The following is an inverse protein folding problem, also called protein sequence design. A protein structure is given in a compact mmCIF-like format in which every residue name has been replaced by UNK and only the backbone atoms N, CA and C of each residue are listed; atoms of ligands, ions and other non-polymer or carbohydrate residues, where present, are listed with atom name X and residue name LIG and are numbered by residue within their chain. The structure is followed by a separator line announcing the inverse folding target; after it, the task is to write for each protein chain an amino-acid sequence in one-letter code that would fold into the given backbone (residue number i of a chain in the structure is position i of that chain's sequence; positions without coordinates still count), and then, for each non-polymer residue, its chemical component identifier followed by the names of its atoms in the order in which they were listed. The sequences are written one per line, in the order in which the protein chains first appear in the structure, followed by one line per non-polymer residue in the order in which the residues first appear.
data_IF_954890889182
#
_entry.id   IF_954890889182
#
_cell.length_a   1.000
_cell.length_b   1.000
_cell.length_c   1.000
_cell.angle_alpha   90.00
_cell.angle_beta   90.00
_cell.angle_gamma   90.00
#
_symmetry.space_group_name_H-M   'P 1'
#
loop_
_entity.id
_entity.type
_entity.pdbx_description
1 polymer ?
#
# COMPACT_ATOMS: atom_id res chain seq x y z
N UNK A 1 -1.27 24.89 -5.79
CA UNK A 1 -1.70 24.17 -4.29
C UNK A 1 -1.08 23.24 -4.28
N UNK A 2 -0.69 23.66 -2.27
CA UNK A 2 -0.19 22.69 -1.80
C UNK A 2 -1.22 22.15 -0.87
N UNK A 3 -1.09 20.46 -1.85
CA UNK A 3 -2.28 19.59 -0.82
C UNK A 3 -1.61 19.35 0.23
N UNK A 4 -2.15 19.30 1.58
CA UNK A 4 -1.86 18.99 2.91
C UNK A 4 -1.29 17.18 2.61
N UNK A 5 -0.62 16.29 3.41
CA UNK A 5 -0.48 14.79 3.81
C UNK A 5 -1.26 14.51 3.87
N UNK A 6 -1.82 14.77 4.59
CA UNK A 6 -3.23 14.03 5.42
C UNK A 6 -4.28 14.15 4.65
N UNK A 7 -4.60 15.43 3.45
CA UNK A 7 -5.72 14.91 2.43
C UNK A 7 -5.45 14.88 1.11
N UNK A 8 -4.12 14.05 1.09
CA UNK A 8 -3.56 13.52 0.07
C UNK A 8 -4.24 12.04 0.10
N UNK A 9 -3.21 11.41 1.71
CA UNK A 9 -3.28 10.14 2.05
C UNK A 9 -5.21 9.83 1.91
N UNK A 10 -6.04 10.60 2.50
CA UNK A 10 -7.30 10.59 2.63
C UNK A 10 -7.93 10.74 1.25
N UNK A 11 -7.53 11.11 -0.06
CA UNK A 11 -7.70 11.21 -0.92
C UNK A 11 -7.13 9.74 -2.39
N UNK A 12 -6.38 9.12 -1.85
CA UNK A 12 -5.82 7.76 -2.07
C UNK A 12 -6.68 6.88 -1.48
N UNK A 13 -6.98 6.99 -0.31
CA UNK A 13 -7.84 5.69 0.22
C UNK A 13 -9.08 5.76 -0.33
N UNK A 14 -9.64 7.18 -0.55
CA UNK A 14 -11.17 7.31 -1.13
C UNK A 14 -11.05 6.83 -2.29
N UNK A 15 -10.08 6.28 -3.13
CA UNK A 15 -9.91 6.35 -4.47
C UNK A 15 -10.00 5.02 -4.62
N UNK A 16 -9.17 4.53 -3.59
CA UNK A 16 -9.27 2.89 -3.74
C UNK A 16 -10.65 2.24 -2.88
N UNK A 17 -11.10 2.68 -1.95
CA UNK A 17 -12.56 2.43 -0.94
C UNK A 17 -13.51 2.30 -2.60
N UNK A 18 -13.54 3.53 -3.56
CA UNK A 18 -14.18 3.81 -4.28
C UNK A 18 -14.54 2.91 -5.43
N UNK A 19 -12.82 2.57 -5.90
CA UNK A 19 -12.30 1.46 -7.12
C UNK A 19 -12.58 -0.05 -6.23
N UNK A 20 -13.02 -0.73 -5.31
CA UNK A 20 -13.45 -1.54 -4.63
C UNK A 20 -14.30 -1.77 -4.55
N UNK A 21 -15.69 -0.43 -4.23
CA UNK A 21 -16.92 -0.73 -4.32
C UNK A 21 -17.25 -1.16 -6.11
N UNK A 22 -16.59 0.05 -6.80
CA UNK A 22 -17.12 -0.24 -8.23
C UNK A 22 -17.18 -1.66 -8.68
N UNK A 23 -15.93 -2.61 -8.46
CA UNK A 23 -15.71 -3.67 -9.25
C UNK A 23 -16.73 -4.44 -8.35
N UNK A 24 -16.82 -4.42 -7.14
CA UNK A 24 -17.56 -5.29 -6.09
C UNK A 24 -19.13 -5.16 -6.26
N UNK A 25 -19.46 -3.87 -7.21
CA UNK A 25 -20.75 -3.65 -7.45
C UNK A 25 -20.82 -4.35 -8.94
N UNK A 26 -20.02 -4.56 -9.70
CA UNK A 26 -20.44 -5.14 -10.89
C UNK A 26 -20.93 -6.37 -10.64
N UNK A 27 -22.05 -6.60 -10.98
CA UNK A 27 -22.80 -7.85 -11.57
C UNK A 27 -22.55 -8.94 -12.39
N UNK A 28 -21.57 -8.21 -13.37
CA UNK A 28 -20.48 -9.68 -14.73
C UNK A 28 -19.11 -9.45 -13.57
N UNK A 29 -19.05 -9.29 -12.75
CA UNK A 29 -17.95 -9.72 -12.10
C UNK A 29 -17.92 -10.87 -11.00
N UNK A 30 -17.38 -13.04 -11.27
CA UNK A 30 -17.30 -13.74 -10.41
C UNK A 30 -16.85 -13.25 -9.26
N UNK A 31 -15.82 -12.64 -9.33
CA UNK A 31 -14.90 -11.68 -8.04
C UNK A 31 -15.12 -10.74 -7.57
N UNK A 32 -14.86 -10.65 -5.95
CA UNK A 32 -15.04 -9.63 -5.22
C UNK A 32 -13.57 -9.28 -4.75
N UNK A 33 -13.45 -8.80 -3.99
CA UNK A 33 -11.79 -8.00 -3.39
C UNK A 33 -11.96 -6.99 -2.52
N UNK A 34 -11.53 -7.44 -0.92
CA UNK A 34 -11.16 -6.48 -0.08
C UNK A 34 -9.73 -5.88 -0.02
N UNK A 35 -9.82 -4.86 0.41
CA UNK A 35 -8.53 -4.30 1.22
C UNK A 35 -8.27 -4.20 2.60
N UNK A 36 -7.05 -3.99 3.24
CA UNK A 36 -6.79 -3.14 4.17
C UNK A 36 -5.77 -2.48 4.34
N UNK A 37 -5.95 -1.07 4.74
CA UNK A 37 -5.23 -0.26 4.99
C UNK A 37 -4.25 -0.06 5.81
N UNK A 38 -3.06 0.16 6.55
CA UNK A 38 -2.20 0.58 7.69
C UNK A 38 -1.70 2.56 7.16
N UNK A 39 -1.97 2.86 8.07
CA UNK A 39 -1.36 4.27 7.91
C UNK A 39 0.30 4.42 8.47
N UNK A 40 0.76 4.23 8.08
CA UNK A 40 2.26 4.25 8.32
C UNK A 40 3.36 5.35 8.65
N UNK A 41 3.51 5.67 9.69
CA UNK A 41 4.20 7.10 9.82
C UNK A 41 5.71 7.11 9.75
N UNK A 42 6.35 7.32 8.58
CA UNK A 42 7.70 7.79 7.79
C UNK A 42 8.69 7.82 9.31
N UNK A 43 8.59 8.90 10.05
CA UNK A 43 9.50 9.00 11.05
C UNK A 43 9.19 7.97 12.54
N UNK A 44 8.79 7.25 12.54
CA UNK A 44 8.83 6.25 13.02
C UNK A 44 8.93 4.71 12.91
N UNK A 45 8.58 4.83 11.27
CA UNK A 45 9.04 3.52 10.67
C UNK A 45 10.22 2.89 10.71
N UNK A 46 10.88 1.94 11.21
CA UNK A 46 12.31 1.24 11.09
C UNK A 46 12.08 0.26 9.69
N UNK A 47 13.17 -0.54 8.91
CA UNK A 47 12.96 -1.78 8.26
C UNK A 47 12.70 -2.91 8.69
N UNK A 48 12.48 -2.78 10.10
CA UNK A 48 12.24 -4.03 10.91
C UNK A 48 10.87 -4.28 11.41
N UNK A 49 10.27 -2.97 11.85
CA UNK A 49 9.21 -3.18 12.16
C UNK A 49 8.14 -2.82 10.66
N UNK A 50 8.30 -2.36 9.74
CA UNK A 50 7.76 -2.58 8.47
C UNK A 50 7.36 -4.16 7.64
N UNK A 51 8.62 -4.56 7.92
CA UNK A 51 8.60 -6.13 7.72
C UNK A 51 7.64 -7.03 8.69
N UNK A 52 7.68 -6.39 9.91
CA UNK A 52 6.80 -7.16 11.16
C UNK A 52 5.23 -6.92 10.55
N UNK A 53 5.10 -5.92 10.26
CA UNK A 53 3.40 -5.46 10.10
C UNK A 53 3.02 -6.00 8.36
N UNK A 54 4.00 -6.02 7.16
CA UNK A 54 4.16 -6.74 6.32
C UNK A 54 3.39 -8.17 6.32
N UNK A 55 4.59 -8.51 7.25
CA UNK A 55 4.04 -10.05 7.60
C UNK A 55 3.26 -10.70 8.07
N UNK A 56 2.95 -9.43 9.09
CA UNK A 56 1.40 -10.43 10.05
C UNK A 56 -0.10 -9.91 8.99
N UNK A 57 0.21 -8.69 7.91
CA UNK A 57 -0.97 -8.88 7.03
C UNK A 57 -1.10 -10.04 6.10
N UNK A 58 0.19 -10.51 5.94
CA UNK A 58 0.63 -11.70 4.90
C UNK A 58 0.29 -13.02 5.34
N UNK A 59 0.34 -12.86 6.42
CA UNK A 59 -0.26 -14.70 7.39
C UNK A 59 -1.75 -14.21 6.76
N UNK A 60 -2.68 -13.64 7.08
CA UNK A 60 -3.90 -13.57 7.54
C UNK A 60 -4.93 -14.01 5.68
N UNK A 61 -2.96 -13.60 4.55
CA UNK A 61 -3.52 -13.47 3.16
C UNK A 61 -3.88 -12.37 2.43
N UNK A 62 -3.13 -12.75 1.03
CA UNK A 62 -3.09 -10.98 0.33
C UNK A 62 -2.44 -11.63 -1.01
N UNK A 63 -3.13 -11.05 -1.96
CA UNK A 63 -3.02 -10.90 -3.11
C UNK A 63 -2.01 -10.10 -3.77
N UNK A 64 -1.96 -9.05 -3.27
CA UNK A 64 -1.21 -7.77 -3.81
C UNK A 64 -0.57 -7.01 -2.73
N UNK A 65 0.80 -6.09 -2.71
CA UNK A 65 0.86 -5.32 -1.78
C UNK A 65 0.69 -3.97 -2.76
N UNK A 66 0.20 -2.91 -1.97
CA UNK A 66 0.23 -1.78 -2.69
C UNK A 66 1.05 -0.55 -1.42
N UNK A 67 1.77 0.55 -2.21
CA UNK A 67 2.77 1.36 -1.09
C UNK A 67 2.90 2.44 -1.91
N UNK A 68 3.35 3.44 -1.17
CA UNK A 68 3.57 4.85 -2.05
C UNK A 68 5.04 5.01 -1.61
N UNK A 69 5.47 6.18 -1.98
CA UNK A 69 7.43 6.59 -1.97
C UNK A 69 7.41 6.67 -0.39
N UNK A 70 7.72 5.37 0.87
CA UNK A 70 7.74 5.30 1.21
C UNK A 70 9.64 6.03 1.92
N UNK A 71 10.75 5.87 0.65
CA UNK A 71 11.99 6.05 0.75
C UNK A 71 13.02 5.13 0.97
N UNK A 72 13.71 5.31 2.43
CA UNK A 72 14.27 3.83 2.49
C UNK A 72 13.38 2.79 2.89
N UNK A 73 12.33 2.57 3.57
CA UNK A 73 11.68 1.62 3.71
C UNK A 73 11.21 0.63 2.41
N UNK A 74 11.67 1.23 1.54
CA UNK A 74 10.75 0.67 0.46
C UNK A 74 11.47 -0.40 -0.48
N UNK A 75 12.83 -0.91 -0.02
CA UNK A 75 13.55 -2.00 -0.35
C UNK A 75 13.20 -3.38 1.08
N UNK A 76 12.03 -2.85 1.45
CA UNK A 76 11.96 -3.74 2.47
C UNK A 76 10.29 -4.19 2.23
N UNK A 77 9.68 -3.61 1.58
CA UNK A 77 8.46 -4.20 0.32
C UNK A 77 9.02 -5.28 -0.61
N UNK A 78 10.18 -4.15 -1.44
CA UNK A 78 10.63 -5.47 -2.84
C UNK A 78 11.36 -6.45 -2.15
N UNK A 79 12.09 -6.83 -1.22
CA UNK A 79 12.48 -7.60 -0.56
C UNK A 79 11.68 -8.68 -0.28
N UNK A 80 10.51 -8.60 0.52
CA UNK A 80 9.41 -9.21 0.55
C UNK A 80 8.48 -9.57 -0.11
N UNK A 81 8.19 -9.07 -1.20
CA UNK A 81 7.40 -9.37 -2.28
C UNK A 81 7.94 -10.25 -3.23
N UNK A 82 9.39 -9.76 -3.49
CA UNK A 82 9.98 -11.06 -4.00
C UNK A 82 9.88 -12.47 -3.42
N UNK A 83 10.12 -12.35 -2.00
CA UNK A 83 10.59 -13.43 -1.54
C UNK A 83 8.92 -14.83 -1.32
N UNK A 84 7.91 -13.98 -1.26
CA UNK A 84 6.96 -14.38 -1.19
C UNK A 84 5.87 -14.20 -2.47
N UNK A 85 6.11 -14.22 -3.49
CA UNK A 85 5.80 -14.13 -5.41
C UNK A 85 4.72 -13.29 -5.21
N UNK A 86 4.33 -12.44 -4.17
CA UNK A 86 3.25 -11.62 -4.67
C UNK A 86 3.46 -10.18 -5.19
N UNK A 87 2.77 -9.47 -6.01
CA UNK A 87 2.88 -8.29 -6.68
C UNK A 87 3.05 -7.41 -5.69
N UNK A 88 3.68 -6.46 -6.15
CA UNK A 88 4.18 -4.85 -5.25
C UNK A 88 3.65 -3.61 -6.20
N UNK A 89 2.59 -2.97 -6.31
CA UNK A 89 1.84 -1.98 -6.98
C UNK A 89 2.63 -0.86 -6.16
N UNK A 90 3.70 -0.12 -7.13
CA UNK A 90 3.86 1.56 -6.16
C UNK A 90 2.93 2.42 -6.88
N UNK A 91 1.84 2.88 -5.97
CA UNK A 91 0.66 3.58 -6.57
C UNK A 91 1.18 5.06 -6.95
N UNK A 92 2.03 5.56 -6.48
CA UNK A 92 2.62 6.85 -6.66
C UNK A 92 3.58 7.37 -7.54
N UNK A 93 4.00 6.19 -8.29
CA UNK A 93 5.34 6.15 -9.34
C UNK A 93 6.22 7.00 -9.58
N UNK A 94 6.72 7.50 -8.08
CA UNK A 94 7.56 8.29 -7.38
C UNK A 94 8.87 7.77 -7.81
N UNK A 95 10.12 8.12 -8.05
CA UNK A 95 11.52 7.44 -8.25
C UNK A 95 11.55 7.15 -6.64
N UNK A 96 12.44 6.11 -6.25
CA UNK A 96 12.52 6.11 -5.22
C UNK A 96 14.17 7.18 -5.20
N UNK A 97 13.80 8.57 -4.27
CA UNK A 97 14.87 9.18 -4.76
C UNK A 97 15.02 9.69 -2.62
N UNK A 98 16.46 9.24 -2.62
CA UNK A 98 16.81 9.40 -0.97
C UNK A 98 16.29 10.47 -0.43
N UNK A 99 15.99 11.38 -1.07
CA UNK A 99 15.46 12.77 -0.63
C UNK A 99 13.80 13.34 -0.57
N UNK A 100 13.31 12.94 -1.13
CA UNK A 100 11.72 13.33 -1.19
C UNK A 100 11.00 13.17 -0.04
N UNK A 101 9.80 13.73 0.16
CA UNK A 101 9.06 13.77 1.19
C UNK A 101 8.35 11.93 1.18
N UNK A 102 8.33 11.10 2.45
CA UNK A 102 8.03 9.91 2.67
C UNK A 102 6.18 10.19 2.47
N UNK A 103 5.80 9.22 1.59
CA UNK A 103 4.08 8.97 1.87
C UNK A 103 3.87 7.85 2.15
N UNK A 104 2.67 7.55 3.35
CA UNK A 104 2.61 6.67 4.25
C UNK A 104 1.54 5.97 4.16
N UNK A 105 1.42 5.19 3.03
CA UNK A 105 0.43 4.04 3.14
C UNK A 105 0.77 3.03 2.70
N UNK A 106 0.37 2.06 3.18
CA UNK A 106 0.17 0.56 2.96
C UNK A 106 -1.21 0.14 2.55
N UNK A 107 -1.51 -1.17 1.41
CA UNK A 107 -2.57 -1.29 1.25
C UNK A 107 -2.62 -2.43 1.05
N UNK A 108 -3.57 -3.56 0.61
CA UNK A 108 -3.42 -5.00 1.02
C UNK A 108 -4.70 -5.46 0.21
N UNK A 109 -4.32 -5.71 -0.70
CA UNK A 109 -5.56 -6.73 -1.58
C UNK A 109 -5.68 -8.46 -1.09
N UNK A 110 -7.11 -8.25 -0.99
CA UNK A 110 -7.58 -9.46 -0.77
C UNK A 110 -8.87 -10.29 -1.15
N UNK A 111 -8.89 -11.50 -1.40
CA UNK A 111 -10.16 -12.27 -2.13
C UNK A 111 -11.01 -12.23 -1.18
#
# INVERSE_FOLDING_TARGET
TYIQPDEEDNGILQTIQHGEMMHNNDKNNPFKFSFSNRQLHAEEIDTWNLMNIACDDLKVGAMALMCGNMGKPYEAFLALTENMEIPLVNWDLSPVLPAEETRNLLVIIRN
#
